data_IF_294487024082
#
_entry.id   IF_294487024082
#
_cell.length_a   1.000
_cell.length_b   1.000
_cell.length_c   1.000
_cell.angle_alpha   90.00
_cell.angle_beta   90.00
_cell.angle_gamma   90.00
#
_symmetry.space_group_name_H-M   'P 1'
#
loop_
_entity.id
_entity.type
_entity.pdbx_description
1 polymer ?
#
# COMPACT_ATOMS: atom_id res chain seq x y z
N UNK A 1 -7.68 2.48 -0.23
CA UNK A 1 -6.04 1.35 -0.32
C UNK A 1 -5.03 2.40 -1.07
N UNK A 2 -5.53 3.16 -2.29
CA UNK A 2 -4.15 3.41 -3.18
C UNK A 2 -3.54 4.33 -2.34
N UNK A 3 -4.34 4.91 -1.41
CA UNK A 3 -3.52 6.19 -0.16
C UNK A 3 -2.01 5.34 0.32
N UNK A 4 -2.69 3.95 0.74
CA UNK A 4 -1.59 3.20 1.83
C UNK A 4 -0.59 2.61 1.23
N UNK A 5 -0.91 2.18 -0.16
CA UNK A 5 -0.03 1.73 -1.09
C UNK A 5 1.30 2.82 -1.69
N UNK A 6 0.95 3.98 -1.41
CA UNK A 6 1.94 4.59 -1.84
C UNK A 6 2.85 5.28 -0.26
N UNK A 7 2.42 4.87 1.05
CA UNK A 7 3.01 4.97 1.92
C UNK A 7 2.49 6.24 2.70
N UNK A 8 1.39 6.98 2.00
CA UNK A 8 0.68 8.43 2.72
C UNK A 8 0.05 8.21 3.90
N UNK A 9 0.20 8.62 5.14
CA UNK A 9 -0.32 7.80 6.33
C UNK A 9 -1.63 6.86 6.61
N UNK A 10 -0.71 5.63 6.77
CA UNK A 10 -1.25 4.33 6.38
C UNK A 10 -1.78 3.85 8.16
N UNK A 11 -0.30 4.30 8.59
CA UNK A 11 -0.09 4.11 9.83
C UNK A 11 -1.45 4.71 10.88
N UNK A 12 -1.54 6.21 10.48
CA UNK A 12 -2.89 6.68 11.16
C UNK A 12 -3.86 5.65 11.17
N UNK A 13 -4.93 5.76 9.15
CA UNK A 13 -5.65 5.17 9.35
C UNK A 13 -5.58 3.42 9.76
N UNK A 14 -4.70 3.04 9.75
CA UNK A 14 -4.78 1.56 10.46
C UNK A 14 -4.94 2.20 11.78
N UNK A 15 -4.49 3.02 12.89
CA UNK A 15 -4.67 3.24 13.79
C UNK A 15 -6.29 3.89 14.18
N UNK A 16 -6.88 4.55 13.27
CA UNK A 16 -7.82 4.65 13.35
C UNK A 16 -8.87 3.56 13.12
N UNK A 17 -8.71 2.96 12.34
CA UNK A 17 -9.68 1.61 12.63
C UNK A 17 -8.99 -0.03 13.91
N UNK A 18 -8.19 0.50 14.26
CA UNK A 18 -7.94 -0.87 15.75
C UNK A 18 -8.46 0.27 16.56
N UNK A 19 -8.49 1.47 16.55
CA UNK A 19 -9.34 1.72 18.11
C UNK A 19 -10.46 1.63 18.50
N UNK A 20 -10.83 0.83 19.69
CA UNK A 20 -11.50 0.08 20.19
C UNK A 20 -11.98 1.27 21.27
N UNK A 21 -13.34 0.87 22.43
CA UNK A 21 -13.70 2.04 23.23
C UNK A 21 -12.76 1.96 24.53
N UNK A 22 -12.21 3.12 24.72
CA UNK A 22 -11.26 3.24 26.01
C UNK A 22 -11.62 4.89 26.80
N UNK A 23 -11.61 5.18 28.02
CA UNK A 23 -11.88 6.33 28.62
C UNK A 23 -11.77 7.78 28.24
N UNK A 24 -10.59 7.57 26.99
CA UNK A 24 -10.88 8.87 26.07
C UNK A 24 -11.62 8.74 24.72
N UNK A 25 -12.26 7.75 24.33
CA UNK A 25 -12.17 7.50 23.29
C UNK A 25 -13.78 6.51 23.21
N UNK A 26 -15.03 7.34 23.79
CA UNK A 26 -16.35 6.35 23.52
C UNK A 26 -16.59 6.44 21.70
N UNK A 27 -16.59 4.83 21.37
CA UNK A 27 -17.33 4.78 19.91
C UNK A 27 -18.91 4.50 19.99
N UNK A 28 -19.17 4.20 19.13
CA UNK A 28 -20.39 3.52 18.79
C UNK A 28 -20.13 2.12 18.18
N UNK A 29 -21.21 1.21 18.14
CA UNK A 29 -20.87 -0.20 17.65
C UNK A 29 -21.77 0.31 16.08
N UNK A 30 -21.00 -0.02 15.22
CA UNK A 30 -22.11 0.26 13.85
C UNK A 30 -22.93 1.59 13.95
N UNK A 31 -22.33 2.93 13.96
CA UNK A 31 -22.97 4.50 13.91
C UNK A 31 -23.99 3.85 12.73
N UNK A 32 -24.76 4.94 12.79
CA UNK A 32 -25.66 5.09 11.93
C UNK A 32 -25.47 6.63 11.24
N UNK A 33 -25.58 7.11 9.82
CA UNK A 33 -25.07 8.43 9.67
C UNK A 33 -26.03 9.37 10.04
N UNK A 34 -27.40 9.25 10.92
CA UNK A 34 -28.08 9.76 11.79
C UNK A 34 -27.65 10.29 13.04
N UNK A 35 -26.61 9.03 13.25
CA UNK A 35 -25.32 9.41 15.25
C UNK A 35 -24.86 9.95 14.57
N UNK A 36 -24.08 10.05 13.41
CA UNK A 36 -22.84 10.79 13.05
C UNK A 36 -23.23 11.95 12.58
N UNK A 37 -24.83 12.58 12.06
CA UNK A 37 -25.10 14.33 12.21
C UNK A 37 -25.25 14.23 13.62
N UNK A 38 -25.79 13.93 14.36
CA UNK A 38 -26.45 14.19 15.71
C UNK A 38 -25.01 14.65 16.33
N UNK A 39 -23.86 13.93 16.40
CA UNK A 39 -22.69 13.92 16.59
C UNK A 39 -21.46 15.18 16.21
N UNK A 40 -22.38 16.39 15.94
CA UNK A 40 -21.74 17.24 14.88
C UNK A 40 -20.97 16.58 13.65
N UNK A 41 -21.52 15.61 12.74
CA UNK A 41 -20.90 15.13 11.09
C UNK A 41 -19.18 14.39 11.83
N UNK A 42 -19.04 14.21 12.97
CA UNK A 42 -17.87 13.55 13.43
C UNK A 42 -17.98 11.92 13.35
N UNK A 43 -17.59 10.82 12.64
CA UNK A 43 -17.82 9.62 12.66
C UNK A 43 -16.63 9.35 14.18
N UNK A 44 -17.44 8.50 14.99
CA UNK A 44 -16.78 7.53 16.03
C UNK A 44 -17.21 6.00 16.43
N UNK A 45 -16.84 5.26 14.85
CA UNK A 45 -17.46 4.09 15.13
C UNK A 45 -16.21 3.08 15.85
N UNK A 46 -16.81 2.14 16.58
CA UNK A 46 -15.69 1.24 17.47
C UNK A 46 -14.73 0.64 15.87
N UNK A 47 -13.74 0.29 16.23
CA UNK A 47 -12.85 -0.50 14.99
C UNK A 47 -12.51 -1.90 15.97
N UNK A 48 -11.28 -2.54 15.35
CA UNK A 48 -11.06 -3.93 15.77
C UNK A 48 -9.45 -4.13 15.43
N UNK A 49 -8.58 -4.81 16.66
CA UNK A 49 -7.38 -4.65 16.31
C UNK A 49 -7.42 -6.12 15.30
N UNK A 50 -8.19 -6.63 14.47
CA UNK A 50 -7.67 -7.35 13.32
C UNK A 50 -7.41 -6.31 11.96
N UNK A 51 -7.91 -5.52 12.16
CA UNK A 51 -7.40 -4.06 11.29
C UNK A 51 -5.94 -4.27 10.93
N UNK A 52 -4.89 -3.77 12.32
CA UNK A 52 -3.88 -4.01 12.25
C UNK A 52 -2.93 -5.42 11.63
N UNK A 53 -3.64 -6.43 11.68
CA UNK A 53 -3.19 -7.42 10.25
C UNK A 53 -4.01 -7.65 8.98
N UNK A 54 -5.10 -6.82 8.22
CA UNK A 54 -5.22 -6.26 7.19
C UNK A 54 -4.26 -5.27 6.43
N UNK A 55 -4.16 -4.61 7.65
CA UNK A 55 -2.84 -3.35 6.74
C UNK A 55 -2.19 -3.75 6.50
N UNK A 56 -1.35 -4.44 7.51
CA UNK A 56 -0.29 -5.19 7.49
C UNK A 56 0.28 -6.07 6.69
N UNK A 57 -0.48 -7.09 6.53
CA UNK A 57 -0.63 -7.53 5.50
C UNK A 57 -0.57 -7.08 3.92
N UNK A 58 -1.56 -6.09 3.53
CA UNK A 58 -1.46 -5.45 2.58
C UNK A 58 -0.69 -5.14 2.26
N UNK A 59 0.28 -4.21 2.77
CA UNK A 59 1.67 -3.74 2.48
C UNK A 59 2.68 -4.64 2.51
N UNK A 60 2.70 -5.40 2.85
CA UNK A 60 3.86 -6.53 2.64
C UNK A 60 3.74 -7.29 0.91
N UNK A 61 1.86 -7.65 0.36
CA UNK A 61 1.20 -8.00 -0.42
C UNK A 61 2.07 -6.97 -1.51
N UNK A 62 1.50 -5.64 -1.27
CA UNK A 62 1.85 -4.32 -2.21
C UNK A 62 3.75 -4.19 -2.37
N UNK A 63 4.03 -4.58 -1.47
CA UNK A 63 5.84 -4.33 -1.73
C UNK A 63 6.22 -5.47 -2.32
N UNK A 64 5.74 -6.71 -2.05
CA UNK A 64 5.96 -8.21 -2.87
C UNK A 64 5.59 -7.67 -4.66
N UNK A 65 4.81 -7.43 -4.67
CA UNK A 65 3.98 -6.85 -6.40
C UNK A 65 4.87 -6.04 -6.96
N UNK A 66 5.75 -5.03 -6.19
CA UNK A 66 6.51 -3.70 -6.60
C UNK A 66 7.57 -4.24 -6.90
N UNK A 67 8.28 -5.02 -5.98
CA UNK A 67 9.71 -5.31 -6.00
C UNK A 67 9.62 -6.73 -7.23
N UNK A 68 8.14 -7.29 -7.86
CA UNK A 68 8.60 -7.96 -8.33
C UNK A 68 8.87 -7.47 -9.94
N UNK A 69 7.54 -6.05 -10.15
CA UNK A 69 7.67 -5.38 -11.20
C UNK A 69 8.92 -4.35 -11.17
N UNK A 70 9.84 -3.89 -10.27
CA UNK A 70 10.97 -3.63 -10.33
C UNK A 70 11.86 -4.10 -11.18
N UNK A 71 11.90 -5.85 -10.32
CA UNK A 71 13.19 -6.62 -10.83
C UNK A 71 12.96 -6.90 -12.21
N UNK A 72 11.42 -7.09 -12.65
CA UNK A 72 11.43 -7.12 -14.31
C UNK A 72 11.85 -6.35 -14.90
N UNK A 73 11.49 -4.63 -14.55
CA UNK A 73 11.94 -3.74 -14.95
C UNK A 73 13.74 -3.21 -15.46
N UNK A 74 14.32 -3.57 -14.12
CA UNK A 74 15.34 -3.80 -14.25
C UNK A 74 16.10 -4.59 -15.07
N UNK A 75 15.60 -6.15 -14.99
CA UNK A 75 16.04 -7.16 -16.19
C UNK A 75 15.38 -6.61 -17.69
N UNK A 76 14.15 -5.87 -18.11
CA UNK A 76 14.07 -5.47 -19.12
C UNK A 76 15.36 -4.27 -19.91
N UNK A 77 15.63 -3.76 -18.96
CA UNK A 77 16.82 -2.62 -18.89
C UNK A 77 17.89 -2.81 -19.65
N UNK A 78 18.47 -4.17 -18.78
CA UNK A 78 19.72 -4.57 -19.00
C UNK A 78 20.16 -5.27 -19.75
N UNK A 79 18.54 -5.68 -20.51
CA UNK A 79 18.47 -6.73 -21.60
C UNK A 79 19.15 -5.93 -23.14
N UNK A 80 18.14 -4.93 -23.11
CA UNK A 80 17.79 -3.60 -23.67
C UNK A 80 19.83 -3.27 -23.78
N UNK A 81 20.41 -3.22 -23.09
CA UNK A 81 21.17 -2.65 -23.27
C UNK A 81 22.46 -3.42 -23.57
N UNK A 82 22.38 -5.02 -23.42
CA UNK A 82 23.29 -5.83 -23.58
C UNK A 82 23.03 -6.00 -25.27
N UNK A 83 21.51 -5.97 -25.47
CA UNK A 83 21.38 -6.80 -27.12
C UNK A 83 21.89 -5.54 -28.14
N UNK A 84 21.75 -3.97 -27.37
CA UNK A 84 22.67 -2.72 -28.58
C UNK A 84 23.56 -2.89 -28.38
N UNK A 85 24.47 -3.31 -27.37
CA UNK A 85 26.45 -3.62 -27.50
C UNK A 85 26.79 -5.21 -28.32
N UNK A 86 25.75 -5.67 -28.41
CA UNK A 86 26.11 -6.89 -29.25
C UNK A 86 25.88 -6.54 -30.96
N UNK A 87 24.91 -5.77 -30.95
CA UNK A 87 24.64 -5.10 -32.67
C UNK A 87 25.99 -4.39 -32.86
N UNK A 88 26.57 -3.62 -32.13
CA UNK A 88 27.56 -3.07 -32.50
C UNK A 88 29.18 -3.51 -32.81
N UNK A 89 28.95 -4.59 -32.58
CA UNK A 89 30.06 -5.44 -32.86
C UNK A 89 30.28 -5.28 -34.36
N UNK A 90 30.60 -4.86 -35.07
CA UNK A 90 30.73 -4.99 -36.93
C UNK A 90 31.34 -6.47 -37.29
N UNK A 91 30.50 -7.17 -38.23
CA UNK A 91 30.78 -8.18 -38.64
C UNK A 91 32.12 -8.64 -39.24
N UNK A 92 32.84 -7.72 -39.62
CA UNK A 92 34.14 -7.80 -40.27
C UNK A 92 35.52 -7.65 -39.63
N UNK A 93 35.01 -8.03 -37.95
CA UNK A 93 36.66 -8.46 -37.03
C UNK A 93 36.73 -9.95 -37.07
N UNK A 94 35.37 -10.66 -37.51
CA UNK A 94 35.30 -12.25 -37.45
C UNK A 94 35.57 -12.90 -38.46
N UNK A 95 36.11 -12.74 -39.56
CA UNK A 95 36.87 -13.35 -40.58
C UNK A 95 38.51 -12.69 -40.76
#
# INVERSE_FOLDING_TARGET
MIRASTGEAWNYIMNDCARTRAVNFDCVDSPKYVDIQANGGIPNGCGTGFSIMFFVSFLLIVTFVFLNLFIAIILEGFATTNEAENLRIPDDVVN
#
